data_IF_400871802552
#
_entry.id   IF_400871802552
#
_cell.length_a   1.000
_cell.length_b   1.000
_cell.length_c   1.000
_cell.angle_alpha   90.00
_cell.angle_beta   90.00
_cell.angle_gamma   90.00
#
_symmetry.space_group_name_H-M   'P 1'
#
loop_
_entity.id
_entity.type
_entity.pdbx_description
1 polymer ?
#
# COMPACT_ATOMS: atom_id res chain seq x y z
N UNK A 1 -6.54 -3.10 14.10
CA UNK A 1 -5.33 -2.08 13.48
C UNK A 1 -4.68 -2.23 12.42
N UNK A 2 -4.07 -3.62 12.50
CA UNK A 2 -3.25 -3.98 11.60
C UNK A 2 -3.76 -5.92 10.87
N UNK A 3 -4.71 -5.51 9.93
CA UNK A 3 -5.21 -6.71 9.27
C UNK A 3 -4.91 -7.05 7.59
N UNK A 4 -5.16 -8.16 6.97
CA UNK A 4 -4.61 -8.58 6.09
C UNK A 4 -5.80 -8.06 5.16
N UNK A 5 -5.58 -7.60 3.95
CA UNK A 5 -6.15 -6.86 3.08
C UNK A 5 -6.23 -8.20 1.73
N UNK A 6 -7.26 -7.94 0.75
CA UNK A 6 -7.07 -8.60 -0.80
C UNK A 6 -7.37 -7.58 -1.37
N UNK A 7 -6.66 -7.49 -2.35
CA UNK A 7 -5.92 -6.64 -2.72
C UNK A 7 -6.73 -7.28 -4.88
N UNK A 8 -7.21 -6.49 -5.41
CA UNK A 8 -7.40 -6.65 -6.83
C UNK A 8 -6.52 -6.00 -8.30
N UNK A 9 -5.71 -6.09 -8.53
CA UNK A 9 -5.32 -5.06 -9.86
C UNK A 9 -4.88 -5.44 -10.87
N UNK A 10 -4.95 -4.59 -11.78
CA UNK A 10 -4.31 -5.23 -13.41
C UNK A 10 -2.63 -5.01 -13.69
N UNK A 11 -1.72 -5.79 -13.62
CA UNK A 11 -0.54 -5.20 -14.07
C UNK A 11 -0.56 -5.90 -15.66
N UNK A 12 0.34 -4.96 -16.06
CA UNK A 12 0.48 -4.80 -17.73
C UNK A 12 2.28 -5.18 -17.70
N UNK A 13 2.32 -5.81 -18.32
CA UNK A 13 3.72 -6.21 -18.47
C UNK A 13 4.57 -6.40 -19.92
N UNK A 14 5.73 -5.60 -20.13
CA UNK A 14 6.26 -5.15 -21.64
C UNK A 14 6.68 -6.50 -22.00
N UNK A 15 6.94 -6.67 -23.14
CA UNK A 15 7.92 -7.46 -24.45
C UNK A 15 9.20 -8.08 -23.59
N UNK A 16 9.63 -7.16 -22.79
CA UNK A 16 10.71 -7.10 -22.27
C UNK A 16 10.49 -7.83 -20.85
N UNK A 17 9.51 -7.39 -20.38
CA UNK A 17 9.58 -8.12 -18.61
C UNK A 17 8.78 -9.62 -18.88
N UNK A 18 8.34 -10.05 -20.06
CA UNK A 18 7.50 -11.06 -20.93
C UNK A 18 8.94 -12.16 -20.85
N UNK A 19 10.16 -11.77 -21.82
CA UNK A 19 10.97 -12.17 -21.34
C UNK A 19 11.88 -12.95 -20.22
N UNK A 20 12.01 -12.00 -19.15
CA UNK A 20 12.38 -12.14 -17.92
C UNK A 20 11.86 -13.01 -17.63
N UNK A 21 10.16 -13.01 -17.74
CA UNK A 21 8.80 -13.78 -16.71
C UNK A 21 8.45 -15.31 -17.67
N UNK A 22 9.82 -15.63 -18.72
CA UNK A 22 9.32 -17.32 -18.69
C UNK A 22 9.46 -18.23 -18.08
N UNK A 23 10.85 -18.21 -17.18
CA UNK A 23 11.25 -19.23 -16.23
C UNK A 23 10.14 -18.86 -15.12
N UNK A 24 9.45 -17.74 -14.38
CA UNK A 24 8.76 -17.46 -13.15
C UNK A 24 7.63 -16.40 -13.39
N UNK A 25 6.75 -16.28 -13.82
CA UNK A 25 5.76 -15.18 -13.90
C UNK A 25 5.16 -14.87 -12.84
N UNK A 26 4.86 -15.81 -12.20
CA UNK A 26 4.31 -15.27 -10.77
C UNK A 26 5.52 -14.31 -9.94
N UNK A 27 6.84 -14.54 -10.02
CA UNK A 27 7.56 -14.21 -9.16
C UNK A 27 8.05 -12.59 -9.55
N UNK A 28 7.42 -12.45 -10.77
CA UNK A 28 7.91 -11.20 -11.69
C UNK A 28 6.20 -9.78 -11.41
N UNK A 29 5.43 -10.68 -11.59
CA UNK A 29 4.11 -10.08 -10.96
C UNK A 29 3.72 -9.74 -9.36
N UNK A 30 4.75 -10.74 -8.94
CA UNK A 30 4.78 -10.36 -7.17
C UNK A 30 5.64 -9.62 -7.02
N UNK A 31 6.68 -8.94 -7.56
CA UNK A 31 7.46 -7.68 -7.62
C UNK A 31 7.07 -6.52 -8.13
N UNK A 32 6.45 -6.49 -9.40
CA UNK A 32 5.76 -5.14 -10.25
C UNK A 32 3.88 -5.12 -8.92
N UNK A 33 3.81 -5.84 -7.91
CA UNK A 33 2.95 -5.35 -7.39
C UNK A 33 3.36 -5.08 -5.98
N UNK A 34 4.89 -5.57 -5.44
CA UNK A 34 5.36 -4.81 -4.24
C UNK A 34 5.66 -3.51 -4.70
N UNK A 35 6.41 -3.49 -5.57
CA UNK A 35 6.45 -2.06 -5.62
C UNK A 35 5.48 -0.44 -6.16
N UNK A 36 3.80 -1.28 -6.42
CA UNK A 36 3.51 -0.50 -6.72
C UNK A 36 2.59 -0.37 -5.33
N UNK A 37 2.13 -1.24 -4.38
CA UNK A 37 1.24 -1.34 -3.04
C UNK A 37 2.40 -1.07 -2.22
N UNK A 38 3.38 -1.69 -1.61
CA UNK A 38 4.17 -1.73 -0.18
C UNK A 38 4.76 -0.05 -0.10
N UNK A 39 4.43 -0.18 1.23
CA UNK A 39 4.68 1.29 1.66
C UNK A 39 3.72 2.77 1.18
N UNK A 40 3.01 2.25 0.71
CA UNK A 40 1.71 3.47 0.02
C UNK A 40 0.31 2.88 1.01
N UNK A 41 -0.33 4.34 0.60
CA UNK A 41 -1.74 4.02 1.98
C UNK A 41 -2.68 3.59 0.72
N UNK A 42 -3.37 2.60 0.71
CA UNK A 42 -4.39 1.98 -0.50
C UNK A 42 -5.67 2.53 0.25
N UNK A 43 -6.68 2.39 -0.01
CA UNK A 43 -8.10 2.24 -0.17
C UNK A 43 -8.52 1.40 1.47
N UNK A 44 -7.49 0.63 1.86
CA UNK A 44 -7.81 -0.57 2.38
C UNK A 44 -6.91 0.12 3.74
N UNK A 45 -5.81 0.87 3.53
CA UNK A 45 -4.78 1.24 4.69
C UNK A 45 -3.44 1.45 4.28
N UNK A 46 -2.59 1.53 5.07
CA UNK A 46 -0.99 1.90 4.69
C UNK A 46 -0.52 0.49 4.73
N UNK A 47 0.09 0.05 3.38
CA UNK A 47 0.70 -1.61 3.14
C UNK A 47 1.68 -1.54 3.79
N UNK A 48 1.64 -2.42 4.73
CA UNK A 48 3.35 -3.01 5.19
C UNK A 48 4.34 -3.42 4.09
N UNK A 49 5.36 -3.12 4.27
CA UNK A 49 6.81 -4.07 3.54
C UNK A 49 6.87 -5.15 3.85
N UNK A 50 6.89 -5.96 2.94
CA UNK A 50 7.34 -7.53 2.97
C UNK A 50 5.82 -8.14 3.10
N UNK A 51 5.08 -7.28 3.20
CA UNK A 51 3.92 -8.37 3.37
C UNK A 51 2.91 -8.67 1.88
N UNK A 52 3.19 -8.32 0.84
CA UNK A 52 1.85 -8.45 -0.13
C UNK A 52 3.11 -9.94 -1.11
N UNK A 53 1.21 -10.95 -1.26
CA UNK A 53 2.14 -11.76 -1.55
C UNK A 53 0.84 -12.11 -2.80
N UNK A 54 1.08 -12.74 -3.78
CA UNK A 54 0.45 -13.19 -4.77
C UNK A 54 -0.38 -14.16 -4.74
N UNK A 55 -1.67 -14.14 -4.80
CA UNK A 55 -2.52 -15.31 -4.64
C UNK A 55 -3.03 -16.17 -5.77
N UNK A 56 -3.53 -15.23 -7.11
CA UNK A 56 -3.90 -15.98 -8.20
C UNK A 56 -3.91 -14.78 -9.27
N UNK A 57 -3.71 -15.01 -10.44
CA UNK A 57 -3.72 -14.55 -11.64
C UNK A 57 -3.94 -14.81 -12.53
N UNK A 58 -4.63 -13.69 -13.98
CA UNK A 58 -5.82 -14.43 -14.55
C UNK A 58 -4.33 -14.83 -16.18
N UNK A 59 -5.21 -15.51 -17.16
CA UNK A 59 -4.53 -15.54 -18.27
C UNK A 59 -4.28 -13.87 -18.60
N UNK A 60 -3.14 -13.89 -19.18
CA UNK A 60 -2.71 -12.45 -19.75
C UNK A 60 -3.53 -12.43 -20.84
N UNK A 61 -3.90 -11.08 -21.43
CA UNK A 61 -4.66 -10.45 -22.35
C UNK A 61 -3.76 -9.54 -23.08
N UNK A 62 -3.55 -9.39 -24.68
CA UNK A 62 -2.88 -8.38 -25.49
C UNK A 62 -3.87 -7.02 -25.01
N UNK A 63 -2.55 -6.01 -24.74
CA UNK A 63 -3.56 -4.96 -24.79
C UNK A 63 -4.10 -4.20 -25.99
N UNK A 64 -5.47 -4.52 -26.56
CA UNK A 64 -5.58 -3.94 -27.58
C UNK A 64 -6.03 -2.74 -27.60
N UNK A 65 -5.68 -2.08 -28.23
CA UNK A 65 -5.89 -0.46 -29.17
C UNK A 65 -4.29 0.34 -28.93
N UNK A 66 -3.53 0.10 -28.55
CA UNK A 66 -1.96 0.63 -28.29
C UNK A 66 -0.95 -0.12 -29.10
N UNK A 67 -1.04 -1.02 -29.40
CA UNK A 67 0.13 -1.93 -30.45
C UNK A 67 1.16 -1.89 -29.62
N UNK A 68 1.58 -1.98 -28.67
CA UNK A 68 2.85 -2.05 -27.80
C UNK A 68 3.46 -3.14 -27.50
N UNK A 69 2.20 -4.29 -28.06
CA UNK A 69 2.88 -5.81 -27.57
C UNK A 69 2.79 -6.11 -25.76
N UNK A 70 2.15 -5.13 -25.28
CA UNK A 70 1.58 -5.42 -23.72
C UNK A 70 0.90 -6.44 -23.34
N UNK A 71 1.11 -7.38 -22.38
CA UNK A 71 -0.25 -8.28 -22.12
C UNK A 71 -0.57 -7.87 -20.43
N UNK A 72 -1.46 -8.06 -20.39
CA UNK A 72 -2.30 -7.73 -19.08
C UNK A 72 -3.00 -8.86 -18.26
N UNK A 73 -2.55 -8.70 -17.02
CA UNK A 73 -3.07 -9.79 -16.17
C UNK A 73 -3.77 -9.43 -15.17
N UNK A 74 -4.69 -9.79 -14.82
CA UNK A 74 -5.57 -9.10 -13.78
C UNK A 74 -4.91 -9.94 -12.47
N UNK A 75 -4.86 -9.79 -11.66
CA UNK A 75 -4.31 -10.43 -10.25
C UNK A 75 -4.74 -10.33 -8.93
N UNK A 76 -4.66 -11.30 -7.79
CA UNK A 76 -5.52 -10.80 -6.61
C UNK A 76 -4.01 -11.14 -5.66
N UNK A 77 -4.14 -10.26 -5.03
CA UNK A 77 -2.84 -10.25 -4.00
C UNK A 77 -3.21 -10.14 -2.81
N UNK A 78 -2.76 -10.61 -1.57
CA UNK A 78 -2.60 -10.29 -0.41
C UNK A 78 -1.73 -9.84 0.49
N UNK A 79 -2.42 -8.50 1.16
CA UNK A 79 -0.68 -7.77 1.90
C UNK A 79 -1.46 -7.38 3.51
N UNK A 80 -0.68 -7.00 4.60
CA UNK A 80 -1.02 -6.72 5.48
C UNK A 80 -1.52 -5.17 5.62
N UNK A 81 -2.64 -4.41 5.97
CA UNK A 81 -2.65 -2.94 6.29
C UNK A 81 -2.57 -2.87 7.48
N UNK A 82 -2.30 -1.44 7.29
CA UNK A 82 -2.39 -0.52 8.82
C UNK A 82 -3.27 0.04 8.39
N UNK A 83 -4.71 0.10 9.48
CA UNK A 83 -5.36 1.03 9.09
C UNK A 83 -6.64 0.96 10.73
N UNK A 84 -5.88 1.78 11.41
CA UNK A 84 -6.86 2.09 12.73
C UNK A 84 -7.90 2.80 12.79
N UNK A 85 -9.11 2.07 13.33
CA UNK A 85 -10.37 2.90 13.61
C UNK A 85 -10.25 4.28 14.29
N UNK A 86 -11.57 4.74 13.99
CA UNK A 86 -11.61 5.97 14.79
C UNK A 86 -11.76 5.52 16.18
N UNK A 87 -10.92 6.49 17.39
CA UNK A 87 -10.96 6.77 18.59
C UNK A 87 -9.60 4.92 19.00
N UNK A 88 -8.90 4.92 18.56
CA UNK A 88 -8.31 3.99 18.72
C UNK A 88 -6.89 5.23 19.23
N UNK A 89 -5.99 4.46 20.40
CA UNK A 89 -5.32 4.99 21.16
C UNK A 89 -3.96 4.63 20.24
N UNK A 90 -3.27 5.58 20.08
CA UNK A 90 -1.89 5.54 19.74
C UNK A 90 -0.50 6.32 20.56
N UNK A 91 0.58 5.40 19.94
CA UNK A 91 1.12 6.03 21.11
C UNK A 91 2.39 6.28 19.85
N UNK A 92 3.13 7.84 19.75
CA UNK A 92 3.80 7.94 18.73
C UNK A 92 4.69 8.91 18.84
N UNK A 93 5.87 9.24 18.06
CA UNK A 93 7.03 10.03 18.78
C UNK A 93 6.74 11.61 17.72
N UNK A 94 6.34 12.89 18.51
CA UNK A 94 6.66 13.84 17.92
C UNK A 94 7.74 14.31 17.28
N UNK A 95 7.66 14.39 16.00
CA UNK A 95 8.84 14.94 15.23
C UNK A 95 9.01 16.18 14.91
N UNK A 96 7.27 17.06 14.98
CA UNK A 96 7.45 18.50 14.74
C UNK A 96 6.83 19.10 15.34
N UNK A 97 6.94 19.93 16.02
CA UNK A 97 5.87 21.36 16.76
C UNK A 97 6.34 22.46 16.04
N UNK A 98 4.85 23.23 15.46
CA UNK A 98 4.86 24.67 14.89
C UNK A 98 3.40 25.23 15.59
N UNK A 99 3.11 26.62 15.34
CA UNK A 99 2.57 27.37 15.41
C UNK A 99 0.76 26.46 15.29
N UNK A 100 0.97 25.97 14.08
CA UNK A 100 -0.17 25.02 13.92
C UNK A 100 -1.00 23.97 14.39
N UNK A 101 0.08 23.05 15.15
CA UNK A 101 -0.32 22.03 16.35
C UNK A 101 1.52 21.15 16.12
N UNK A 102 1.20 20.35 16.75
CA UNK A 102 2.16 19.01 16.60
C UNK A 102 1.73 17.57 16.11
N UNK A 103 3.08 17.17 15.33
CA UNK A 103 2.96 16.51 14.42
C UNK A 103 3.65 14.92 14.70
N UNK A 104 2.77 14.09 14.89
CA UNK A 104 3.62 12.53 16.02
C UNK A 104 3.72 11.53 14.77
N UNK A 105 4.45 10.75 14.39
CA UNK A 105 4.94 9.79 13.67
C UNK A 105 4.86 8.41 14.84
N UNK A 106 3.96 7.71 13.55
CA UNK A 106 3.51 6.35 14.40
C UNK A 106 3.95 5.11 13.33
N UNK A 107 4.88 4.03 13.82
CA UNK A 107 6.25 3.41 12.93
C UNK A 107 6.19 3.86 11.63
N UNK A 108 6.36 4.98 11.33
CA UNK A 108 7.12 5.46 9.77
C UNK A 108 6.05 5.40 8.78
N UNK A 109 4.20 4.86 9.35
CA UNK A 109 3.54 4.23 8.40
C UNK A 109 2.38 5.69 8.25
N UNK A 110 2.29 6.20 9.97
CA UNK A 110 0.87 7.19 9.94
C UNK A 110 1.58 8.46 10.45
N UNK A 111 0.78 9.43 10.19
CA UNK A 111 1.45 10.67 10.64
C UNK A 111 0.19 11.72 11.09
N UNK A 112 0.34 11.58 12.40
CA UNK A 112 -1.21 12.29 13.49
C UNK A 112 -0.79 13.26 13.43
N UNK A 113 -1.67 14.29 13.05
CA UNK A 113 -1.89 15.63 13.38
C UNK A 113 -2.55 16.18 14.25
N UNK A 114 -1.59 17.08 15.56
CA UNK A 114 -2.92 17.57 16.65
C UNK A 114 -2.95 18.69 16.00
N UNK A 115 -3.98 19.29 15.79
CA UNK A 115 -4.35 20.84 15.70
C UNK A 115 -4.22 21.22 17.08
N UNK A 116 -3.81 22.80 17.20
CA UNK A 116 -3.71 23.36 18.10
C UNK A 116 -5.30 23.75 19.18
N UNK A 117 -6.16 23.91 18.47
CA UNK A 117 -7.37 23.87 19.15
C UNK A 117 -8.08 23.05 19.86
N UNK A 118 -8.09 23.19 20.83
CA UNK A 118 -8.47 22.44 22.62
C UNK A 118 -9.74 21.19 21.52
N UNK A 119 -10.78 21.42 21.30
CA UNK A 119 -11.52 20.32 21.00
C UNK A 119 -11.34 19.63 19.95
N UNK A 120 -10.14 19.58 19.38
CA UNK A 120 -9.59 18.61 18.01
C UNK A 120 -8.76 17.72 18.80
N UNK A 121 -8.21 18.01 19.85
CA UNK A 121 -6.98 17.36 20.58
C UNK A 121 -8.18 16.27 21.28
N UNK A 122 -9.29 15.99 21.89
CA UNK A 122 -9.98 15.00 22.84
C UNK A 122 -9.35 13.58 21.66
N UNK A 123 -9.19 12.44 22.44
CA UNK A 123 -8.83 11.40 22.05
C UNK A 123 -7.57 11.20 21.76
N UNK A 124 -6.94 11.73 20.90
CA UNK A 124 -5.88 11.81 20.90
C UNK A 124 -4.41 11.74 21.92
N UNK A 125 -3.57 11.25 21.83
CA UNK A 125 -2.46 11.01 22.71
C UNK A 125 -1.20 11.01 22.10
N UNK A 126 -0.45 11.75 22.37
CA UNK A 126 1.08 11.75 21.93
C UNK A 126 1.98 11.32 22.73
N UNK A 127 3.02 10.92 22.25
CA UNK A 127 4.17 10.67 23.39
C UNK A 127 5.35 11.95 23.16
#
# INVERSE_FOLDING_TARGET
MEYTAVFEESVSLTPKDLRSAIKNLDTVLEGKLRARLEGKCSRHGYVLSDSVRLLSRSMGTVDRGRFTGNVIFHVQAEGKVLNPPDKTILDGEVIRKNKMGLYVNYRDAIRIIIPRRPEATRGIRAA
#
